data_IF_091953522957
#
_entry.id   IF_091953522957
#
_cell.length_a   1.000
_cell.length_b   1.000
_cell.length_c   1.000
_cell.angle_alpha   90.00
_cell.angle_beta   90.00
_cell.angle_gamma   90.00
#
_symmetry.space_group_name_H-M   'P 1'
#
loop_
_entity.id
_entity.type
_entity.pdbx_description
1 polymer ?
#
# COMPACT_ATOMS: atom_id res chain seq x y z
N UNK A 1 -25.03 2.45 41.46
CA UNK A 1 -24.41 1.51 40.00
C UNK A 1 -23.86 2.51 38.93
N UNK A 2 -22.57 2.88 39.24
CA UNK A 2 -21.68 3.77 38.35
C UNK A 2 -21.68 2.61 37.00
N UNK A 3 -22.40 3.13 36.08
CA UNK A 3 -22.87 2.59 34.45
C UNK A 3 -21.08 2.26 34.23
N UNK A 4 -20.91 1.07 33.80
CA UNK A 4 -19.10 0.70 33.05
C UNK A 4 -19.07 1.69 32.01
N UNK A 5 -18.27 2.67 32.16
CA UNK A 5 -18.38 3.36 30.99
C UNK A 5 -17.77 2.42 29.77
N UNK A 6 -18.02 1.96 28.56
CA UNK A 6 -17.71 1.23 27.72
C UNK A 6 -17.40 2.21 26.66
N UNK A 7 -16.25 1.95 25.99
CA UNK A 7 -15.75 2.92 24.80
C UNK A 7 -16.50 3.24 24.02
N UNK A 8 -17.95 2.65 23.69
CA UNK A 8 -18.66 3.74 22.29
C UNK A 8 -19.45 5.01 22.94
N UNK A 9 -19.41 4.97 24.52
CA UNK A 9 -20.44 6.32 24.63
C UNK A 9 -19.57 7.53 24.64
N UNK A 10 -18.80 7.34 24.67
CA UNK A 10 -17.74 9.07 24.91
C UNK A 10 -16.95 9.44 23.35
N UNK A 11 -17.06 10.17 23.22
CA UNK A 11 -16.96 10.71 21.72
C UNK A 11 -15.07 11.27 21.51
N UNK A 12 -14.70 11.31 23.35
CA UNK A 12 -12.84 10.99 23.64
C UNK A 12 -12.38 9.70 23.05
N UNK A 13 -13.32 8.66 24.70
CA UNK A 13 -12.78 7.60 23.90
C UNK A 13 -12.50 6.80 22.37
N UNK A 14 -13.87 7.26 21.74
CA UNK A 14 -13.76 6.90 19.95
C UNK A 14 -12.31 7.47 19.22
N UNK A 15 -12.09 9.08 19.83
CA UNK A 15 -11.41 9.63 18.79
C UNK A 15 -10.08 8.75 19.68
N UNK A 16 -9.61 9.10 20.95
CA UNK A 16 -8.60 8.08 21.22
C UNK A 16 -7.96 6.57 20.69
N UNK A 17 -9.25 6.22 20.90
CA UNK A 17 -9.45 4.37 20.09
C UNK A 17 -8.68 4.79 18.46
N UNK A 18 -9.23 5.58 17.62
CA UNK A 18 -8.96 5.92 16.36
C UNK A 18 -7.08 6.23 16.59
N UNK A 19 -6.89 7.24 17.02
CA UNK A 19 -5.32 7.51 17.37
C UNK A 19 -4.47 6.43 17.45
N UNK A 20 -4.78 5.75 18.70
CA UNK A 20 -4.33 4.69 19.08
C UNK A 20 -3.77 3.51 18.18
N UNK A 21 -5.25 3.13 17.20
CA UNK A 21 -5.14 2.36 15.93
C UNK A 21 -4.00 2.22 14.97
N UNK A 22 -4.64 4.31 14.72
CA UNK A 22 -3.23 4.55 13.52
C UNK A 22 -2.19 3.98 13.96
N UNK A 23 -1.79 4.78 15.59
CA UNK A 23 -0.15 4.81 15.54
C UNK A 23 0.36 3.39 15.78
N UNK A 24 -0.64 2.42 16.57
CA UNK A 24 -0.19 0.89 16.04
C UNK A 24 -0.07 0.48 14.75
N UNK A 25 -0.75 0.81 13.99
CA UNK A 25 -0.70 0.33 12.62
C UNK A 25 0.54 1.02 12.20
N UNK A 26 0.85 2.08 12.06
CA UNK A 26 1.74 2.41 12.09
C UNK A 26 3.34 2.14 12.69
N UNK A 27 3.29 1.91 13.40
CA UNK A 27 4.65 0.74 14.07
C UNK A 27 4.81 -0.29 13.65
N UNK A 28 3.32 -1.15 13.81
CA UNK A 28 4.11 -2.14 13.14
C UNK A 28 4.03 -2.62 11.59
N UNK A 29 3.41 -1.07 10.69
CA UNK A 29 3.92 -1.48 9.31
C UNK A 29 5.76 -0.97 9.20
N UNK A 30 5.99 -0.24 10.13
CA UNK A 30 7.30 -0.17 10.38
C UNK A 30 8.15 -0.74 10.47
N UNK A 31 7.94 -1.91 11.58
CA UNK A 31 8.56 -2.87 11.99
C UNK A 31 8.70 -4.23 10.84
N UNK A 32 7.47 -4.36 10.30
CA UNK A 32 7.56 -5.05 8.86
C UNK A 32 8.26 -4.54 7.95
N UNK A 33 8.53 -3.44 7.69
CA UNK A 33 9.22 -2.97 6.97
C UNK A 33 10.78 -2.12 7.09
N UNK A 34 11.37 -2.79 7.69
CA UNK A 34 12.67 -2.73 8.50
C UNK A 34 13.58 -2.22 7.63
N UNK A 35 13.64 -3.34 6.93
CA UNK A 35 14.64 -3.01 5.63
C UNK A 35 14.96 -1.67 5.01
N UNK A 36 13.34 -1.23 4.38
CA UNK A 36 13.76 -0.04 3.59
C UNK A 36 13.77 1.39 4.79
N UNK A 37 13.50 1.04 6.26
CA UNK A 37 13.55 1.71 7.25
C UNK A 37 14.71 2.12 7.15
N UNK A 38 15.79 0.91 7.51
CA UNK A 38 17.24 1.18 7.80
C UNK A 38 17.63 1.98 6.75
N UNK A 39 17.73 1.36 5.53
CA UNK A 39 18.50 1.87 3.91
C UNK A 39 18.03 3.50 4.00
N UNK A 40 16.59 3.96 4.49
CA UNK A 40 16.18 5.05 4.12
C UNK A 40 16.68 6.42 4.87
N UNK A 41 17.15 5.37 6.08
CA UNK A 41 18.24 6.52 7.44
C UNK A 41 19.65 6.28 7.04
N UNK A 42 19.79 5.26 7.25
CA UNK A 42 21.25 4.94 6.81
C UNK A 42 21.98 5.47 5.53
N UNK A 43 21.61 5.58 4.56
CA UNK A 43 22.06 5.80 2.95
C UNK A 43 21.58 6.78 2.38
N UNK A 44 22.31 7.61 1.95
CA UNK A 44 21.83 8.76 1.30
C UNK A 44 21.22 8.45 -0.03
N UNK A 45 20.32 9.38 -0.47
CA UNK A 45 19.76 9.52 -1.65
C UNK A 45 20.23 9.63 -3.17
N UNK A 46 21.18 8.85 -3.32
CA UNK A 46 21.58 9.20 -4.49
C UNK A 46 21.41 7.72 -5.72
N UNK A 47 22.37 8.36 -6.72
CA UNK A 47 22.18 7.24 -8.02
C UNK A 47 22.61 5.92 -7.70
N UNK A 48 23.57 5.73 -7.10
CA UNK A 48 25.20 4.50 -6.53
C UNK A 48 24.15 3.59 -5.48
N UNK A 49 22.92 4.16 -4.99
CA UNK A 49 22.32 3.42 -3.55
C UNK A 49 20.88 2.87 -3.85
N UNK A 50 20.48 3.36 -5.69
CA UNK A 50 19.53 2.97 -6.16
C UNK A 50 18.68 1.59 -6.18
N UNK A 51 19.75 0.69 -6.33
CA UNK A 51 19.89 -0.70 -5.97
C UNK A 51 19.50 -1.45 -4.72
N UNK A 52 19.31 -0.80 -4.13
CA UNK A 52 19.33 -1.08 -2.44
C UNK A 52 18.26 -0.50 -1.53
N UNK A 53 18.07 0.67 -2.46
CA UNK A 53 16.40 1.12 -1.93
C UNK A 53 15.48 0.34 -2.81
N UNK A 54 15.71 0.12 -4.05
CA UNK A 54 14.81 -1.31 -4.85
C UNK A 54 14.59 -2.41 -4.05
N UNK A 55 15.83 -3.11 -3.69
CA UNK A 55 15.81 -3.91 -2.50
C UNK A 55 14.69 -4.13 -1.90
N UNK A 56 14.82 -3.03 -1.06
CA UNK A 56 14.38 -2.59 0.64
C UNK A 56 13.00 -2.57 0.75
N UNK A 57 12.49 -1.72 -1.04
CA UNK A 57 10.79 -1.60 -1.28
C UNK A 57 10.41 -2.92 -1.49
N UNK A 58 11.08 -4.08 -1.97
CA UNK A 58 10.33 -5.09 -1.82
C UNK A 58 9.58 -6.15 -0.85
N UNK A 59 10.01 -5.06 0.59
CA UNK A 59 9.10 -5.64 1.84
C UNK A 59 7.85 -4.77 1.55
N UNK A 60 7.78 -3.73 0.89
CA UNK A 60 6.24 -2.31 0.95
C UNK A 60 5.10 -3.12 0.30
N UNK A 61 5.47 -4.63 -0.23
CA UNK A 61 4.36 -5.46 -0.94
C UNK A 61 3.39 -6.24 -0.03
N UNK A 62 4.42 -7.00 0.72
CA UNK A 62 3.90 -7.79 1.75
C UNK A 62 2.92 -7.05 2.88
N UNK A 63 4.00 -5.65 3.08
CA UNK A 63 3.06 -4.91 4.07
C UNK A 63 1.82 -4.43 3.76
N UNK A 64 1.97 -3.64 2.79
CA UNK A 64 1.09 -3.37 2.11
C UNK A 64 -0.47 -3.80 2.40
N UNK A 65 -0.41 -4.75 1.67
CA UNK A 65 -1.68 -6.23 1.45
C UNK A 65 -1.84 -6.34 3.39
N UNK A 66 -0.87 -6.40 3.78
CA UNK A 66 -1.47 -6.89 5.37
C UNK A 66 -2.23 -5.72 6.06
N UNK A 67 -1.52 -4.24 5.55
CA UNK A 67 -2.38 -3.05 6.22
C UNK A 67 -3.72 -2.73 5.66
N UNK A 68 -3.90 -2.95 4.30
CA UNK A 68 -5.26 -3.52 3.72
C UNK A 68 -6.26 -4.16 4.24
N UNK A 69 -5.75 -5.61 4.45
CA UNK A 69 -6.46 -6.73 5.07
C UNK A 69 -6.61 -6.44 6.56
N UNK A 70 -5.40 -5.95 7.47
CA UNK A 70 -5.82 -5.24 8.74
C UNK A 70 -7.33 -4.26 9.18
N UNK A 71 -6.65 -3.12 8.05
CA UNK A 71 -7.88 -2.29 7.82
C UNK A 71 -9.72 -3.21 7.63
N UNK A 72 -9.19 -3.85 6.56
CA UNK A 72 -10.34 -4.87 6.40
C UNK A 72 -11.36 -5.33 7.61
N UNK A 73 -10.38 -6.22 8.49
CA UNK A 73 -10.88 -6.91 9.30
C UNK A 73 -11.57 -6.15 10.85
N UNK A 74 -10.71 -4.20 10.73
CA UNK A 74 -11.07 -3.41 12.18
C UNK A 74 -12.39 -2.84 11.56
N UNK A 75 -12.75 -2.53 10.04
CA UNK A 75 -13.99 -2.64 9.95
C UNK A 75 -15.43 -3.41 10.14
N UNK A 76 -14.83 -4.95 10.39
CA UNK A 76 -15.78 -5.76 10.82
C UNK A 76 -15.45 -6.30 12.17
N UNK A 77 -15.17 -5.81 12.76
CA UNK A 77 -14.50 -6.70 14.16
C UNK A 77 -14.57 -5.42 15.67
N UNK A 78 -15.38 -5.68 16.45
CA UNK A 78 -15.78 -4.87 17.70
C UNK A 78 -14.44 -4.73 18.47
N UNK A 79 -14.13 -5.98 18.74
CA UNK A 79 -12.74 -6.68 19.25
C UNK A 79 -11.65 -6.66 18.50
N UNK A 80 -10.69 -6.16 18.82
CA UNK A 80 -9.44 -5.98 17.80
C UNK A 80 -8.48 -5.86 18.46
N UNK A 81 -7.61 -6.89 18.33
CA UNK A 81 -5.98 -6.48 18.94
C UNK A 81 -4.90 -5.83 17.31
N UNK A 82 -4.65 -4.78 17.65
CA UNK A 82 -4.28 -4.50 16.24
C UNK A 82 -2.89 -4.67 16.06
N UNK A 83 -2.03 -4.97 17.41
CA UNK A 83 -0.32 -5.49 16.89
C UNK A 83 -0.51 -6.83 16.53
N UNK A 84 -1.29 -7.79 17.57
CA UNK A 84 -1.18 -9.09 17.56
C UNK A 84 -1.88 -9.47 15.87
N UNK A 85 -3.23 -8.84 15.57
CA UNK A 85 -3.35 -9.54 14.53
C UNK A 85 -2.90 -8.93 13.28
N UNK A 86 -1.97 -7.62 13.15
CA UNK A 86 -1.27 -7.37 12.05
C UNK A 86 -0.22 -8.34 11.58
N UNK A 87 0.85 -8.80 12.46
CA UNK A 87 1.68 -9.88 12.38
C UNK A 87 1.31 -10.66 12.19
N UNK A 88 -0.65 -11.54 12.29
CA UNK A 88 -0.69 -12.43 12.24
C UNK A 88 -1.36 -12.78 10.59
N UNK A 89 -1.41 -11.47 10.52
CA UNK A 89 -1.87 -11.32 9.08
C UNK A 89 -0.59 -11.15 7.92
N UNK A 90 -0.06 -10.39 8.37
CA UNK A 90 1.29 -10.13 8.13
C UNK A 90 2.14 -12.11 7.78
N UNK A 91 1.95 -12.94 8.12
CA UNK A 91 2.98 -14.24 8.54
C UNK A 91 1.70 -14.86 7.19
N UNK A 92 0.57 -14.94 7.51
CA UNK A 92 -0.87 -15.86 6.48
C UNK A 92 -0.41 -15.17 5.08
N UNK A 93 -0.36 -13.71 4.85
CA UNK A 93 -0.45 -13.28 3.98
C UNK A 93 0.99 -13.26 2.75
N UNK A 94 2.40 -13.14 3.70
CA UNK A 94 3.39 -12.95 2.48
C UNK A 94 3.71 -13.92 1.55
N UNK A 95 3.26 -15.07 1.63
CA UNK A 95 3.26 -15.40 0.39
C UNK A 95 2.71 -14.98 -0.92
N UNK A 96 1.23 -14.67 -0.47
CA UNK A 96 0.63 -14.21 -1.22
C UNK A 96 0.50 -13.09 -2.06
N UNK A 97 1.05 -11.96 -0.63
CA UNK A 97 1.44 -10.70 -1.29
C UNK A 97 2.21 -10.81 -2.71
N UNK A 98 3.32 -11.42 -2.84
CA UNK A 98 4.49 -11.55 -4.04
C UNK A 98 3.43 -11.98 -5.58
N UNK A 99 2.72 -13.00 -5.27
CA UNK A 99 1.85 -13.12 -6.10
C UNK A 99 0.62 -12.32 -7.00
N UNK A 100 0.53 -11.45 -6.11
CA UNK A 100 -0.75 -10.32 -6.09
C UNK A 100 0.29 -8.99 -7.07
N UNK A 101 1.32 -8.94 -6.35
CA UNK A 101 2.06 -7.39 -6.36
C UNK A 101 3.41 -7.16 -6.84
N UNK A 102 3.84 -8.60 -6.63
CA UNK A 102 5.02 -9.17 -7.26
C UNK A 102 5.59 -8.63 -8.81
N UNK A 103 4.84 -9.18 -9.82
CA UNK A 103 4.86 -8.30 -10.99
C UNK A 103 4.69 -7.25 -11.11
N UNK A 104 3.84 -5.84 -10.49
CA UNK A 104 3.71 -4.84 -10.70
C UNK A 104 5.18 -4.53 -9.77
N UNK A 105 5.89 -4.58 -9.61
CA UNK A 105 6.81 -4.19 -8.26
C UNK A 105 7.80 -4.48 -9.54
N UNK A 106 8.07 -5.76 -10.29
CA UNK A 106 8.96 -6.28 -11.17
C UNK A 106 8.62 -5.20 -12.38
N UNK A 107 7.66 -5.19 -12.67
CA UNK A 107 7.51 -3.94 -13.94
C UNK A 107 7.82 -2.33 -13.26
N UNK A 108 7.46 -1.86 -12.37
CA UNK A 108 7.88 -0.72 -12.24
C UNK A 108 9.17 -0.35 -12.07
N UNK A 109 10.11 -1.33 -11.50
CA UNK A 109 11.50 -1.87 -11.48
C UNK A 109 12.15 -1.55 -12.61
N UNK A 110 11.86 -2.56 -13.84
CA UNK A 110 11.93 -2.56 -15.50
C UNK A 110 12.10 -1.11 -15.94
N UNK A 111 10.78 -0.36 -15.52
CA UNK A 111 10.13 0.56 -16.48
C UNK A 111 11.14 2.07 -15.50
N UNK A 112 11.58 2.25 -14.35
CA UNK A 112 12.48 2.92 -13.64
C UNK A 112 13.85 2.68 -13.94
N UNK A 113 14.75 1.66 -14.14
CA UNK A 113 15.59 1.51 -14.72
C UNK A 113 16.05 1.90 -15.88
N UNK A 114 14.95 1.59 -17.04
CA UNK A 114 15.20 2.01 -18.60
C UNK A 114 14.64 3.38 -18.34
N UNK A 115 14.09 3.79 -17.52
CA UNK A 115 13.63 5.81 -17.98
C UNK A 115 14.71 6.78 -17.43
N UNK A 116 15.34 5.62 -16.70
CA UNK A 116 17.35 6.61 -16.13
C UNK A 116 17.81 6.55 -17.19
N UNK A 117 17.86 5.30 -17.85
CA UNK A 117 18.58 5.09 -19.23
C UNK A 117 18.33 6.07 -20.58
N UNK A 118 17.23 5.75 -20.70
CA UNK A 118 16.97 6.75 -21.47
C UNK A 118 16.84 8.41 -21.36
N UNK A 119 16.54 8.76 -20.50
CA UNK A 119 17.67 10.43 -19.76
C UNK A 119 18.44 10.91 -20.27
N UNK A 120 19.39 9.92 -21.08
CA UNK A 120 20.87 10.09 -21.39
C UNK A 120 20.95 10.13 -22.53
N UNK A 121 20.16 9.62 -23.57
CA UNK A 121 19.38 9.67 -24.92
C UNK A 121 19.09 11.25 -24.98
N UNK A 122 19.49 11.75 -26.67
CA UNK A 122 18.75 12.81 -26.96
C UNK A 122 16.97 12.63 -27.29
N UNK A 123 16.80 11.52 -28.08
CA UNK A 123 15.71 11.11 -28.27
C UNK A 123 14.23 10.54 -27.15
N UNK A 124 15.44 10.00 -26.26
CA UNK A 124 15.15 9.39 -25.29
C UNK A 124 14.12 10.16 -24.18
N UNK A 125 14.05 11.39 -24.27
CA UNK A 125 13.01 11.99 -23.82
C UNK A 125 11.93 11.72 -23.82
N UNK A 126 11.57 11.61 -24.99
CA UNK A 126 9.89 11.62 -25.64
C UNK A 126 9.39 9.79 -24.99
N UNK A 127 10.41 9.44 -24.86
CA UNK A 127 9.76 8.05 -24.01
C UNK A 127 9.01 7.94 -23.01
N UNK A 128 9.25 8.92 -22.01
CA UNK A 128 9.18 8.80 -20.61
C UNK A 128 7.97 8.76 -19.82
N UNK A 129 6.85 9.69 -20.60
CA UNK A 129 5.56 9.47 -20.76
C UNK A 129 5.47 8.16 -20.66
N UNK A 130 5.47 7.02 -21.66
CA UNK A 130 5.10 6.12 -21.62
C UNK A 130 5.76 4.99 -20.40
N UNK A 131 6.71 5.33 -19.79
CA UNK A 131 7.48 4.65 -18.77
C UNK A 131 6.71 5.12 -17.34
N UNK A 132 6.14 6.15 -17.21
CA UNK A 132 5.15 6.99 -16.17
C UNK A 132 4.14 5.90 -16.32
N UNK A 133 3.30 6.10 -17.63
CA UNK A 133 2.02 4.82 -17.92
C UNK A 133 2.20 3.75 -17.20
N UNK A 134 3.53 3.08 -17.97
CA UNK A 134 3.50 1.72 -16.95
C UNK A 134 3.77 1.35 -15.67
N UNK A 135 4.44 2.37 -14.82
CA UNK A 135 4.29 2.28 -13.84
C UNK A 135 3.09 2.71 -13.22
N UNK A 136 2.67 3.73 -14.04
CA UNK A 136 1.03 3.86 -12.83
C UNK A 136 0.15 2.58 -13.05
N UNK A 137 0.12 1.99 -14.41
CA UNK A 137 -0.67 1.01 -14.76
C UNK A 137 -0.20 0.02 -13.55
N UNK A 138 0.47 -0.28 -13.63
CA UNK A 138 1.67 -1.47 -12.67
C UNK A 138 1.06 -1.44 -11.47
N UNK A 139 1.49 -0.21 -10.78
CA UNK A 139 1.23 0.15 -9.06
C UNK A 139 -0.74 -0.31 -9.37
N UNK A 140 -1.05 0.38 -9.76
CA UNK A 140 -2.77 0.31 -9.57
C UNK A 140 -3.42 -0.57 -9.96
N UNK A 141 -2.40 -1.55 -10.66
CA UNK A 141 -3.28 -2.96 -10.65
C UNK A 141 -2.94 -3.55 -9.61
N UNK A 142 -1.43 -3.57 -9.28
CA UNK A 142 -1.26 -4.49 -7.83
C UNK A 142 -1.85 -4.00 -6.40
N UNK A 143 -2.48 -2.10 -6.26
CA UNK A 143 -3.46 -2.04 -5.45
C UNK A 143 -4.64 -2.76 -5.41
N UNK A 144 -5.40 -3.14 -6.52
CA UNK A 144 -6.35 -3.34 -6.70
C UNK A 144 -6.24 -5.07 -6.74
N UNK A 145 -5.51 -5.61 -7.16
CA UNK A 145 -5.03 -7.03 -6.97
C UNK A 145 -5.11 -7.43 -5.14
N UNK A 146 -4.73 -6.34 -4.28
CA UNK A 146 -5.02 -6.12 -2.75
C UNK A 146 -6.35 -6.96 -2.31
N UNK A 147 -6.68 -5.43 -2.88
CA UNK A 147 -8.45 -5.48 -2.08
C UNK A 147 -9.30 -6.37 -2.75
N UNK A 148 -9.07 -6.57 -4.14
CA UNK A 148 -9.85 -7.91 -4.52
C UNK A 148 -9.75 -8.70 -4.04
N UNK A 149 -8.28 -9.73 -3.86
CA UNK A 149 -8.51 -10.94 -3.27
C UNK A 149 -8.88 -10.82 -2.05
N UNK A 150 -8.59 -9.95 -1.00
CA UNK A 150 -9.28 -9.91 0.61
C UNK A 150 -10.81 -10.24 0.28
N UNK A 151 -11.32 -9.46 -0.84
CA UNK A 151 -13.03 -9.80 -0.86
C UNK A 151 -13.41 -10.76 -1.45
N UNK A 152 -12.50 -11.85 -2.16
CA UNK A 152 -13.42 -12.63 -2.95
C UNK A 152 -11.88 -13.49 -2.48
N UNK A 153 -11.66 -14.53 -1.65
CA UNK A 153 -10.42 -14.93 -1.60
C UNK A 153 -10.20 -16.42 -2.25
N UNK A 154 -11.24 -16.68 -2.80
CA UNK A 154 -11.41 -18.25 -3.42
C UNK A 154 -11.30 -17.96 -4.90
N UNK A 155 -10.85 -17.12 -5.48
CA UNK A 155 -11.31 -16.76 -7.20
C UNK A 155 -9.51 -16.97 -7.15
N UNK A 156 -9.51 -17.56 -8.64
CA UNK A 156 -8.18 -18.11 -9.78
C UNK A 156 -7.44 -16.17 -9.64
N UNK A 157 -6.26 -15.89 -9.10
CA UNK A 157 -5.22 -15.17 -9.51
C UNK A 157 -5.38 -15.03 -10.33
N UNK A 158 -5.85 -15.53 -11.95
CA UNK A 158 -5.43 -14.92 -13.02
C UNK A 158 -7.16 -13.94 -13.26
N UNK A 159 -8.15 -14.61 -12.75
CA UNK A 159 -9.23 -13.84 -12.96
C UNK A 159 -9.40 -12.27 -12.11
N UNK A 160 -9.11 -12.15 -11.10
CA UNK A 160 -8.03 -10.78 -9.89
C UNK A 160 -7.19 -10.56 -10.67
N UNK A 161 -5.80 -10.74 -11.51
CA UNK A 161 -5.62 -9.87 -12.29
C UNK A 161 -6.31 -8.90 -13.59
N UNK A 162 -7.06 -10.06 -14.47
CA UNK A 162 -7.85 -9.12 -15.29
C UNK A 162 -8.85 -8.28 -14.88
N UNK A 163 -9.43 -8.89 -13.27
CA UNK A 163 -10.03 -8.05 -13.06
C UNK A 163 -9.55 -6.40 -12.62
N UNK A 164 -8.60 -6.70 -11.70
CA UNK A 164 -8.12 -5.49 -11.60
C UNK A 164 -6.99 -4.31 -12.39
N UNK A 165 -6.84 -4.98 -13.70
CA UNK A 165 -6.37 -4.14 -14.93
C UNK A 165 -8.28 -3.15 -15.59
N UNK A 166 -9.25 -4.42 -15.42
CA UNK A 166 -10.38 -3.78 -15.87
C UNK A 166 -10.93 -1.80 -14.91
N UNK A 167 -10.88 -2.25 -13.42
CA UNK A 167 -10.97 -1.54 -12.69
C UNK A 167 -9.65 -0.15 -12.77
N UNK A 168 -8.65 -0.78 -13.12
CA UNK A 168 -7.60 0.67 -13.36
C UNK A 168 -7.87 1.47 -14.55
N UNK A 169 -8.05 1.03 -15.55
CA UNK A 169 -8.62 1.64 -16.44
C UNK A 169 -9.86 1.84 -16.72
N UNK A 170 -10.57 1.65 -15.94
CA UNK A 170 -12.51 2.18 -16.13
C UNK A 170 -12.53 3.12 -15.11
N UNK A 171 -11.90 2.83 -13.97
CA UNK A 171 -11.86 4.24 -13.30
C UNK A 171 -10.42 4.70 -12.50
N UNK A 172 -9.87 5.50 -13.97
CA UNK A 172 -8.71 5.98 -14.08
C UNK A 172 -8.42 6.99 -13.40
N UNK A 173 -9.13 7.99 -13.02
CA UNK A 173 -8.95 8.78 -11.84
C UNK A 173 -9.04 8.65 -10.21
N UNK A 174 -9.60 7.28 -10.17
CA UNK A 174 -10.01 7.30 -8.59
C UNK A 174 -7.78 5.96 -8.44
N UNK A 175 -8.02 5.23 -9.41
CA UNK A 175 -6.71 4.89 -9.61
C UNK A 175 -5.51 5.52 -9.74
N UNK A 176 -5.43 6.32 -10.21
CA UNK A 176 -4.52 8.02 -10.50
C UNK A 176 -4.40 8.41 -8.99
N UNK A 177 -5.80 8.79 -7.88
CA UNK A 177 -5.00 9.14 -6.83
C UNK A 177 -4.83 7.86 -5.70
N UNK A 178 -5.19 6.83 -5.95
CA UNK A 178 -4.44 5.40 -5.19
C UNK A 178 -3.18 5.12 -5.62
N UNK A 179 -2.24 5.43 -7.05
CA UNK A 179 -1.35 5.55 -7.23
C UNK A 179 -0.49 6.73 -6.63
N UNK A 180 -0.83 7.70 -6.71
CA UNK A 180 -0.06 8.73 -6.25
C UNK A 180 0.01 8.69 -4.66
N UNK A 181 -0.73 8.06 -3.90
CA UNK A 181 -0.81 8.29 -2.41
C UNK A 181 0.03 7.06 -2.08
N UNK A 182 -0.09 5.77 -3.00
CA UNK A 182 0.88 4.55 -2.60
C UNK A 182 2.03 4.94 -2.68
N UNK A 183 2.47 6.04 -3.89
CA UNK A 183 3.67 6.13 -4.13
C UNK A 183 4.42 7.46 -3.11
N UNK A 184 3.33 8.10 -3.17
CA UNK A 184 4.07 9.14 -2.11
C UNK A 184 4.37 8.50 -0.51
N UNK A 185 3.90 7.36 -0.09
CA UNK A 185 4.57 6.78 1.44
C UNK A 185 5.76 6.71 1.00
N UNK A 186 6.45 6.16 0.60
CA UNK A 186 7.89 5.45 0.98
C UNK A 186 8.67 6.70 0.50
N UNK A 187 8.23 8.12 -0.24
CA UNK A 187 8.57 9.32 -0.68
C UNK A 187 8.86 9.98 0.36
N UNK A 188 7.39 10.04 1.33
CA UNK A 188 7.33 10.92 2.55
C UNK A 188 8.42 10.35 3.96
N UNK A 189 8.40 9.09 3.39
CA UNK A 189 9.27 8.27 4.38
C UNK A 189 10.99 8.42 4.30
N UNK A 190 11.38 9.11 3.34
CA UNK A 190 12.51 9.57 2.56
C UNK A 190 12.82 11.32 3.16
N UNK A 191 11.70 11.92 2.35
CA UNK A 191 11.81 12.88 2.74
C UNK A 191 11.62 13.51 4.25
N UNK A 192 10.55 13.23 4.36
CA UNK A 192 10.39 13.89 5.84
C UNK A 192 10.03 12.61 7.18
N UNK A 193 11.19 11.86 7.55
CA UNK A 193 11.42 10.37 7.68
C UNK A 193 10.21 10.43 9.41
N UNK A 194 10.45 11.71 10.23
CA UNK A 194 9.07 11.53 11.46
C UNK A 194 7.89 11.65 11.21
N UNK A 195 7.26 12.13 9.87
CA UNK A 195 6.23 11.81 9.39
C UNK A 195 5.70 10.30 8.38
N UNK A 196 6.73 10.14 7.46
CA UNK A 196 6.32 9.11 6.74
C UNK A 196 6.39 7.80 7.02
N UNK A 197 7.19 7.92 8.71
CA UNK A 197 6.97 6.83 8.77
C UNK A 197 6.27 6.57 10.22
N UNK A 198 5.95 7.58 11.46
CA UNK A 198 4.47 7.37 11.98
C UNK A 198 3.32 7.40 11.94
N UNK A 199 3.38 8.55 10.82
CA UNK A 199 1.96 8.97 10.24
C UNK A 199 1.51 8.21 8.71
N UNK A 200 2.06 8.74 7.96
CA UNK A 200 1.51 8.37 6.62
C UNK A 200 1.08 6.97 6.02
N UNK A 201 1.47 6.02 6.53
CA UNK A 201 1.79 4.57 6.25
C UNK A 201 -0.02 4.30 6.08
N UNK A 202 -0.70 3.95 7.34
CA UNK A 202 -1.95 3.71 7.86
C UNK A 202 -2.61 4.76 7.27
N UNK A 203 -2.88 5.82 7.02
CA UNK A 203 -3.50 7.09 6.66
C UNK A 203 -3.95 7.00 5.31
N UNK A 204 -2.43 7.05 4.38
CA UNK A 204 -2.77 7.06 3.24
C UNK A 204 -3.48 5.31 2.58
N UNK A 205 -2.55 4.60 2.82
CA UNK A 205 -3.74 2.86 3.01
C UNK A 205 -4.78 3.33 3.16
N UNK A 206 -5.17 3.74 4.19
CA UNK A 206 -6.61 3.77 4.55
C UNK A 206 -7.21 4.61 3.44
N UNK A 207 -7.05 5.50 3.19
CA UNK A 207 -8.10 6.02 1.90
C UNK A 207 -7.75 5.46 0.82
N UNK A 208 -6.65 4.71 0.33
CA UNK A 208 -6.96 3.69 -0.59
C UNK A 208 -7.67 2.73 -0.60
N UNK A 209 -8.07 2.29 0.82
CA UNK A 209 -8.97 0.76 0.90
C UNK A 209 -10.31 1.87 0.75
N UNK A 210 -10.84 2.76 1.49
CA UNK A 210 -12.14 3.22 1.11
C UNK A 210 -12.22 3.62 -0.09
N UNK A 211 -11.34 4.19 -1.12
CA UNK A 211 -11.81 4.09 -2.48
C UNK A 211 -11.63 2.84 -3.21
N UNK A 212 -10.68 1.71 -2.78
CA UNK A 212 -11.25 0.86 -3.19
C UNK A 212 -12.71 -0.12 -3.07
N UNK A 213 -13.25 0.13 -2.03
CA UNK A 213 -14.60 -0.12 -1.49
C UNK A 213 -15.58 0.55 -2.16
N UNK A 214 -15.56 1.92 -2.48
CA UNK A 214 -16.46 2.47 -3.16
C UNK A 214 -16.50 2.15 -4.35
N UNK A 215 -15.74 1.75 -5.24
CA UNK A 215 -15.52 1.79 -6.68
C UNK A 215 -15.68 0.31 -6.54
N UNK A 216 -15.38 -0.54 -5.88
CA UNK A 216 -16.33 -2.64 -6.06
C UNK A 216 -17.51 -2.04 -6.15
N UNK A 217 -18.15 -1.28 -4.63
CA UNK A 217 -19.81 -1.03 -4.32
C UNK A 217 -20.07 -0.05 -5.93
N UNK A 218 -19.95 0.77 -6.74
CA UNK A 218 -20.60 1.36 -7.55
C UNK A 218 -20.73 0.43 -8.53
N UNK A 219 -19.79 -0.58 -9.04
CA UNK A 219 -19.58 -1.63 -10.12
C UNK A 219 -20.60 -2.36 -10.22
N UNK A 220 -21.59 -2.64 -8.63
CA UNK A 220 -21.90 -4.38 -8.58
C UNK A 220 -21.50 -5.30 -9.23
N UNK A 221 -19.70 -5.48 -8.64
CA UNK A 221 -19.30 -6.48 -9.67
C UNK A 221 -18.79 -6.92 -8.16
N UNK A 222 -19.77 -8.97 -7.95
CA UNK A 222 -19.23 -9.64 -6.71
C UNK A 222 -19.68 -8.81 -5.80
#
# INVERSE_FOLDING_TARGET
>A
MLKKQTFETNIYMKMFRWVYIVLIGNLCFLCVNSPFTIVAITTAIDGRNLFLFSIALLFFIPSSLTAIAWLNKWQEEKEFDPAKQFFQLYKLLWKKSFSLGGIGWIISLVASVDSLFFLKLSIGKWLLPFFFVLIFIATSVSINNFYLYLRNPQLKISIIYKASLYFSLKKWYVSLVNTLLFIAIPLVMVIKPQFGFLVTPILFLGVIYLNCLQITKSLKVL
#
